data_IF_977416515184
#
_entry.id   IF_977416515184
#
_cell.length_a   1.000
_cell.length_b   1.000
_cell.length_c   1.000
_cell.angle_alpha   90.00
_cell.angle_beta   90.00
_cell.angle_gamma   90.00
#
_symmetry.space_group_name_H-M   'P 1'
#
loop_
_entity.id
_entity.type
_entity.pdbx_description
1 polymer ?
#
# COMPACT_ATOMS: atom_id res chain seq x y z
N UNK A 1 -17.92 8.29 -78.02
CA UNK A 1 -19.23 8.62 -78.99
C UNK A 1 -19.55 10.15 -78.04
N UNK A 2 -19.83 11.42 -79.45
CA UNK A 2 -20.23 12.53 -79.27
C UNK A 2 -20.58 12.91 -77.99
N UNK A 3 -20.40 13.97 -77.59
CA UNK A 3 -20.39 15.36 -78.13
C UNK A 3 -21.88 16.14 -78.13
N UNK A 4 -21.75 17.33 -76.94
CA UNK A 4 -22.50 18.45 -78.14
C UNK A 4 -23.04 19.39 -76.52
N UNK A 5 -22.13 20.67 -77.13
CA UNK A 5 -22.44 21.83 -76.38
C UNK A 5 -23.78 22.16 -77.43
N UNK A 6 -24.93 23.57 -76.84
CA UNK A 6 -24.65 24.56 -77.21
C UNK A 6 -25.03 26.01 -76.81
N UNK A 7 -24.17 27.07 -76.66
CA UNK A 7 -24.46 28.27 -77.21
C UNK A 7 -25.81 29.62 -76.33
N UNK A 8 -24.80 30.24 -75.72
CA UNK A 8 -25.84 31.44 -75.17
C UNK A 8 -26.57 32.49 -75.87
N UNK A 9 -28.01 33.28 -75.46
CA UNK A 9 -27.41 34.48 -76.49
C UNK A 9 -28.00 35.58 -75.81
N UNK A 10 -27.17 36.56 -76.57
CA UNK A 10 -27.03 37.99 -75.98
C UNK A 10 -28.12 38.98 -75.44
N UNK A 11 -28.68 39.26 -74.84
CA UNK A 11 -29.33 40.63 -74.62
C UNK A 11 -29.20 41.77 -73.80
N UNK A 12 -29.32 43.52 -74.13
CA UNK A 12 -28.70 44.46 -74.08
C UNK A 12 -28.62 45.09 -72.85
N UNK A 13 -27.51 46.11 -72.92
CA UNK A 13 -27.12 46.75 -71.52
C UNK A 13 -27.66 47.81 -70.98
N UNK A 14 -27.84 48.37 -69.75
CA UNK A 14 -28.35 49.31 -68.43
C UNK A 14 -27.55 49.79 -68.17
N UNK A 15 -27.29 51.16 -68.51
CA UNK A 15 -26.06 52.52 -67.63
C UNK A 15 -25.89 52.29 -66.13
N UNK A 16 -24.75 52.58 -66.23
CA UNK A 16 -24.42 53.01 -64.76
C UNK A 16 -24.77 54.30 -64.69
N UNK A 17 -25.10 54.84 -62.86
CA UNK A 17 -25.02 55.88 -62.63
C UNK A 17 -23.84 56.59 -61.75
N UNK A 18 -23.54 57.07 -61.86
CA UNK A 18 -22.00 58.04 -61.29
C UNK A 18 -22.04 58.09 -59.94
N UNK A 19 -20.27 58.38 -59.41
CA UNK A 19 -20.24 57.92 -57.48
C UNK A 19 -20.22 59.33 -57.46
N UNK A 20 -20.68 59.64 -56.08
CA UNK A 20 -20.23 60.73 -55.14
C UNK A 20 -19.15 60.62 -54.11
N UNK A 21 -18.72 61.45 -54.19
CA UNK A 21 -17.45 61.78 -53.67
C UNK A 21 -17.29 61.13 -52.27
N UNK A 22 -15.75 60.83 -52.31
CA UNK A 22 -14.89 60.89 -50.63
C UNK A 22 -15.39 61.30 -49.67
N UNK A 23 -15.43 61.00 -48.64
CA UNK A 23 -15.58 61.64 -46.92
C UNK A 23 -14.92 60.55 -46.80
N UNK A 24 -13.86 60.73 -45.72
CA UNK A 24 -13.41 60.46 -44.41
C UNK A 24 -13.34 59.04 -43.75
N UNK A 25 -12.41 57.89 -44.54
CA UNK A 25 -11.60 56.89 -43.89
C UNK A 25 -10.70 57.19 -42.68
N UNK A 26 -11.21 57.18 -41.36
CA UNK A 26 -10.29 57.49 -40.46
C UNK A 26 -10.78 57.31 -38.93
N UNK A 27 -12.13 56.96 -38.65
CA UNK A 27 -12.85 56.41 -37.58
C UNK A 27 -13.20 55.46 -37.24
N UNK A 28 -13.45 54.37 -37.83
CA UNK A 28 -13.84 52.84 -37.75
C UNK A 28 -13.06 52.03 -37.94
N UNK A 29 -11.80 52.19 -37.76
CA UNK A 29 -10.93 50.85 -37.75
C UNK A 29 -10.26 50.49 -35.84
N UNK A 30 -10.19 51.46 -35.10
CA UNK A 30 -9.99 51.61 -33.68
C UNK A 30 -10.64 50.60 -33.14
N UNK A 31 -11.97 50.84 -33.46
CA UNK A 31 -13.21 50.27 -32.35
C UNK A 31 -13.42 48.82 -32.49
N UNK A 32 -13.11 48.25 -33.40
CA UNK A 32 -13.03 46.71 -33.98
C UNK A 32 -12.11 45.73 -33.57
N UNK A 33 -10.98 46.18 -33.33
CA UNK A 33 -10.02 45.56 -33.00
C UNK A 33 -9.82 45.45 -31.36
N UNK A 34 -10.39 46.23 -30.68
CA UNK A 34 -10.22 46.40 -28.99
C UNK A 34 -11.53 45.20 -28.21
N UNK A 35 -12.50 44.87 -29.62
CA UNK A 35 -13.44 43.93 -28.83
C UNK A 35 -13.01 42.76 -29.11
N UNK A 36 -12.18 42.37 -30.15
CA UNK A 36 -11.45 40.94 -29.90
C UNK A 36 -10.50 40.63 -29.20
N UNK A 37 -10.17 41.12 -27.86
CA UNK A 37 -9.18 40.83 -27.33
C UNK A 37 -9.52 40.64 -25.50
N UNK A 38 -10.99 40.74 -25.89
CA UNK A 38 -11.89 40.40 -24.79
C UNK A 38 -12.42 38.79 -24.39
N UNK A 39 -12.30 38.49 -25.29
CA UNK A 39 -12.97 36.74 -25.50
C UNK A 39 -12.55 35.30 -24.57
N UNK A 40 -11.12 35.11 -24.18
CA UNK A 40 -10.53 33.93 -24.19
C UNK A 40 -10.04 33.77 -22.69
N UNK A 41 -10.51 34.69 -21.67
CA UNK A 41 -10.22 34.43 -20.04
C UNK A 41 -11.01 33.50 -20.14
N UNK A 42 -11.21 32.56 -20.22
CA UNK A 42 -12.04 31.49 -19.77
C UNK A 42 -10.86 30.46 -18.27
N UNK A 43 -11.12 30.94 -16.81
CA UNK A 43 -10.52 30.84 -15.93
C UNK A 43 -10.32 29.10 -16.42
N UNK A 44 -8.89 28.40 -16.56
CA UNK A 44 -8.79 27.11 -16.70
C UNK A 44 -9.38 26.53 -14.84
N UNK A 45 -10.68 26.24 -15.23
CA UNK A 45 -11.26 25.38 -13.89
C UNK A 45 -10.18 24.35 -13.54
N UNK A 46 -9.39 24.58 -12.68
CA UNK A 46 -8.25 23.46 -12.49
C UNK A 46 -8.85 22.05 -12.42
N UNK A 47 -8.98 20.97 -13.11
CA UNK A 47 -10.00 20.35 -12.43
C UNK A 47 -9.81 19.56 -11.29
N UNK A 48 -10.18 19.99 -10.40
CA UNK A 48 -10.52 19.69 -8.63
C UNK A 48 -10.09 18.32 -8.68
N UNK A 49 -8.99 18.22 -8.58
CA UNK A 49 -9.02 16.67 -8.14
C UNK A 49 -9.05 16.03 -6.93
N UNK A 50 -10.18 14.84 -6.95
CA UNK A 50 -10.53 13.78 -7.65
C UNK A 50 -11.80 13.87 -8.77
N UNK A 51 -12.05 13.79 -10.17
CA UNK A 51 -12.89 14.00 -10.46
C UNK A 51 -13.42 12.53 -11.32
N UNK A 52 -12.57 11.42 -10.61
CA UNK A 52 -13.20 9.90 -11.22
C UNK A 52 -12.95 9.10 -10.44
N UNK A 53 -13.07 7.54 -10.15
CA UNK A 53 -12.94 6.87 -9.57
C UNK A 53 -10.99 6.43 -8.98
N UNK A 54 -10.64 6.33 -7.51
CA UNK A 54 -9.06 5.86 -6.91
C UNK A 54 -9.40 4.78 -6.73
N UNK A 55 -8.58 4.14 -7.19
CA UNK A 55 -7.80 2.73 -7.13
C UNK A 55 -7.05 2.52 -5.97
N UNK A 56 -7.15 1.80 -4.96
CA UNK A 56 -6.26 1.32 -3.91
C UNK A 56 -5.86 0.21 -4.07
N UNK A 57 -4.65 -0.61 -4.75
CA UNK A 57 -4.49 -1.62 -5.07
C UNK A 57 -3.63 -2.40 -3.49
N UNK A 58 -4.05 -3.68 -3.02
CA UNK A 58 -4.12 -4.26 -2.08
C UNK A 58 -3.17 -5.53 -2.70
N UNK A 59 -1.72 -5.71 -2.42
CA UNK A 59 -1.12 -6.54 -3.22
C UNK A 59 -0.86 -7.82 -2.55
N UNK A 60 -1.94 -8.40 -1.67
CA UNK A 60 -2.52 -9.38 -0.91
C UNK A 60 -3.72 -10.25 -1.24
N UNK A 61 -3.62 -11.41 -0.66
CA UNK A 61 -5.58 -12.08 -1.21
C UNK A 61 -5.92 -11.02 -0.19
N UNK A 62 -7.42 -11.27 -0.63
CA UNK A 62 -8.71 -10.85 0.23
C UNK A 62 -8.93 -11.36 2.00
N UNK A 63 -9.22 -10.34 2.91
CA UNK A 63 -9.35 -11.05 4.05
C UNK A 63 -8.50 -10.70 5.37
N UNK A 64 -6.81 -10.62 4.11
CA UNK A 64 -6.18 -10.67 5.24
C UNK A 64 -6.06 -8.79 5.86
N UNK A 65 -4.72 -8.31 6.58
CA UNK A 65 -4.41 -6.89 7.14
C UNK A 65 -5.03 -6.01 6.25
N UNK A 66 -3.89 -6.30 4.97
CA UNK A 66 -4.16 -5.42 3.95
C UNK A 66 -5.61 -4.89 3.13
N UNK A 67 -6.41 -6.02 3.48
CA UNK A 67 -7.64 -5.96 2.42
C UNK A 67 -8.57 -5.16 3.37
N UNK A 68 -8.22 -5.82 4.74
CA UNK A 68 -9.38 -5.12 5.72
C UNK A 68 -9.13 -3.85 5.89
N UNK A 69 -7.53 -3.62 6.65
CA UNK A 69 -7.23 -1.66 5.93
C UNK A 69 -7.67 -0.96 4.93
N UNK A 70 -7.26 -1.54 3.64
CA UNK A 70 -7.36 -0.68 2.19
C UNK A 70 -8.78 -0.55 2.31
N UNK A 71 -9.71 -1.30 2.68
CA UNK A 71 -11.26 -1.05 2.22
C UNK A 71 -11.66 -0.23 3.55
N UNK A 72 -11.07 -0.47 4.95
CA UNK A 72 -11.55 0.71 5.99
C UNK A 72 -11.36 1.83 5.43
N UNK A 73 -9.82 2.14 4.23
CA UNK A 73 -9.26 3.31 3.98
C UNK A 73 -10.18 4.00 2.81
N UNK A 74 -10.76 2.85 2.10
CA UNK A 74 -11.69 3.74 1.14
C UNK A 74 -13.12 3.70 1.25
N UNK A 75 -13.55 2.97 2.67
CA UNK A 75 -14.84 3.88 3.35
C UNK A 75 -14.78 4.81 3.62
N UNK A 76 -13.79 5.05 4.38
CA UNK A 76 -13.66 6.71 4.66
C UNK A 76 -12.70 8.36 3.86
N UNK A 77 -12.28 7.66 3.00
CA UNK A 77 -11.69 8.46 1.74
C UNK A 77 -13.21 8.56 0.74
N UNK A 78 -13.49 7.96 0.55
CA UNK A 78 -14.61 8.15 -1.11
C UNK A 78 -15.56 9.26 -0.12
N UNK A 79 -16.20 9.80 0.86
CA UNK A 79 -16.77 10.07 1.25
C UNK A 79 -15.98 12.13 1.74
N UNK A 80 -14.80 12.04 1.77
CA UNK A 80 -13.40 12.57 2.08
C UNK A 80 -12.93 13.55 1.05
N UNK A 81 -13.35 12.30 -0.37
CA UNK A 81 -12.78 12.67 -1.39
C UNK A 81 -13.75 13.18 -2.21
N UNK A 82 -15.11 13.14 -2.46
CA UNK A 82 -16.30 13.21 -3.24
C UNK A 82 -16.38 12.58 -4.48
N UNK A 83 -15.21 11.60 -4.19
CA UNK A 83 -15.12 10.26 -5.22
C UNK A 83 -15.09 8.37 -4.79
N UNK A 84 -15.64 7.63 -5.43
CA UNK A 84 -15.39 6.20 -4.78
C UNK A 84 -13.64 6.16 -4.94
N UNK A 85 -13.53 5.40 -3.60
CA UNK A 85 -12.13 4.79 -3.72
C UNK A 85 -12.41 3.29 -3.75
N UNK A 86 -11.81 2.36 -4.55
CA UNK A 86 -11.81 1.22 -5.41
C UNK A 86 -10.96 0.25 -4.84
N UNK A 87 -10.95 -0.57 -4.36
CA UNK A 87 -9.81 -1.95 -3.48
C UNK A 87 -10.12 -2.78 -4.53
N UNK A 88 -8.35 -2.87 -5.21
CA UNK A 88 -8.34 -3.88 -5.88
C UNK A 88 -7.10 -5.02 -5.46
N UNK A 89 -7.58 -5.86 -5.21
CA UNK A 89 -6.50 -7.27 -4.67
C UNK A 89 -5.67 -7.73 -5.72
N UNK A 90 -4.43 -7.27 -5.95
CA UNK A 90 -3.32 -8.17 -6.95
C UNK A 90 -2.34 -8.68 -6.58
N UNK A 91 -2.59 -9.97 -6.46
CA UNK A 91 -1.91 -10.53 -5.63
C UNK A 91 -0.86 -11.79 -6.00
N UNK A 92 0.56 -11.74 -5.47
CA UNK A 92 1.54 -12.69 -6.15
C UNK A 92 3.05 -12.26 -5.56
N UNK A 93 3.57 -13.26 -5.92
CA UNK A 93 5.30 -13.08 -5.15
C UNK A 93 5.51 -12.17 -3.89
N UNK A 94 5.08 -12.26 -3.17
CA UNK A 94 5.38 -11.30 -1.43
C UNK A 94 4.80 -9.80 -2.08
N UNK A 95 3.80 -9.75 -2.83
CA UNK A 95 3.02 -8.37 -3.40
C UNK A 95 3.97 -7.83 -4.74
N UNK A 96 5.11 -8.13 -5.19
CA UNK A 96 5.86 -8.06 -6.26
C UNK A 96 4.71 -7.42 -7.46
N UNK A 97 3.45 -8.18 -7.71
CA UNK A 97 2.56 -8.20 -8.89
C UNK A 97 1.69 -7.25 -8.74
N UNK A 98 1.03 -6.88 -7.23
CA UNK A 98 0.35 -5.58 -7.09
C UNK A 98 1.32 -4.53 -7.23
N UNK A 99 2.65 -4.16 -6.49
CA UNK A 99 3.40 -2.75 -6.90
C UNK A 99 4.14 -2.95 -8.61
N UNK A 100 4.23 -4.19 -8.88
CA UNK A 100 5.02 -3.78 -10.49
C UNK A 100 3.68 -3.08 -11.65
N UNK A 101 2.26 -3.63 -10.81
CA UNK A 101 1.33 -3.03 -11.67
C UNK A 101 0.74 -1.59 -11.38
N UNK A 102 0.98 -1.03 -9.91
CA UNK A 102 1.31 0.54 -9.66
C UNK A 102 1.98 0.95 -10.04
N UNK A 103 3.37 1.19 -10.15
CA UNK A 103 4.96 1.15 -10.88
C UNK A 103 4.32 1.70 -11.97
N UNK A 104 3.69 0.92 -12.98
CA UNK A 104 3.41 0.95 -14.32
C UNK A 104 2.30 1.57 -14.48
N UNK A 105 1.04 1.83 -13.72
CA UNK A 105 0.65 2.85 -13.55
C UNK A 105 0.41 4.38 -14.15
N UNK A 106 0.02 5.21 -15.02
CA UNK A 106 -0.31 6.67 -14.88
C UNK A 106 0.13 7.49 -13.57
N UNK A 107 0.99 7.83 -13.53
CA UNK A 107 1.39 9.11 -12.03
C UNK A 107 0.40 10.31 -11.90
N UNK A 108 -1.08 10.03 -12.25
CA UNK A 108 -2.15 11.14 -12.53
C UNK A 108 -3.11 11.11 -11.01
N UNK A 109 -2.05 10.19 -10.26
CA UNK A 109 -3.31 10.21 -9.11
C UNK A 109 -4.65 9.29 -8.47
N UNK A 110 -4.64 8.61 -9.56
CA UNK A 110 -5.33 7.62 -9.24
C UNK A 110 -5.52 6.28 -9.29
N UNK A 111 -4.19 6.26 -8.88
CA UNK A 111 -4.09 4.82 -8.43
C UNK A 111 -2.44 4.45 -7.54
N UNK A 112 -3.14 4.30 -6.35
CA UNK A 112 -2.00 3.91 -5.52
C UNK A 112 -2.24 2.53 -5.05
N UNK A 113 -1.29 2.18 -3.95
CA UNK A 113 -0.78 1.02 -3.45
C UNK A 113 -0.33 0.93 -2.01
N UNK A 114 -1.13 -0.27 -1.29
CA UNK A 114 -0.85 -0.48 0.16
C UNK A 114 0.88 -1.25 -0.43
N UNK A 115 1.30 -0.49 0.88
CA UNK A 115 2.68 -0.92 0.74
C UNK A 115 3.49 -1.54 2.24
N UNK A 116 4.02 -1.99 2.51
CA UNK A 116 4.07 -2.55 3.87
C UNK A 116 5.94 -2.82 3.68
N UNK A 117 6.83 -3.25 4.97
CA UNK A 117 8.04 -3.39 5.40
C UNK A 117 7.98 -4.28 4.70
N UNK A 118 7.68 -5.55 4.51
CA UNK A 118 8.12 -6.98 3.88
C UNK A 118 8.28 -6.40 2.04
N UNK A 119 7.32 -5.52 1.36
CA UNK A 119 7.15 -5.72 0.02
C UNK A 119 8.23 -4.19 -0.30
N UNK A 120 8.76 -3.49 0.56
CA UNK A 120 9.72 -2.23 0.08
C UNK A 120 11.20 -2.48 0.66
N UNK A 121 10.90 -3.10 2.11
CA UNK A 121 12.15 -2.55 2.70
C UNK A 121 13.19 -4.39 2.58
N UNK A 122 12.25 -4.87 3.15
CA UNK A 122 12.57 -6.97 2.63
C UNK A 122 13.12 -7.35 1.20
N UNK A 123 11.99 -6.84 0.56
CA UNK A 123 12.06 -8.01 -0.55
C UNK A 123 13.37 -7.41 -1.82
N UNK A 124 14.11 -6.64 -1.52
CA UNK A 124 15.22 -5.95 -1.94
C UNK A 124 16.11 -6.73 -1.54
N UNK A 125 16.61 -7.70 -0.40
CA UNK A 125 17.39 -8.28 0.10
C UNK A 125 17.03 -9.77 0.35
N UNK A 126 15.92 -10.51 -0.28
CA UNK A 126 15.67 -11.95 -0.38
C UNK A 126 14.97 -12.38 -1.78
N UNK A 127 15.09 -11.05 -2.50
CA UNK A 127 15.08 -11.88 -4.33
C UNK A 127 16.18 -11.08 -4.93
N UNK A 128 16.78 -12.09 -6.10
CA UNK A 128 18.00 -11.74 -6.28
C UNK A 128 17.60 -10.57 -8.07
N UNK A 129 16.20 -10.56 -8.02
CA UNK A 129 15.77 -9.86 -9.11
C UNK A 129 14.64 -9.17 -8.60
N UNK A 130 14.41 -7.69 -8.26
CA UNK A 130 13.30 -7.02 -8.14
C UNK A 130 12.69 -6.09 -9.22
N UNK A 131 11.57 -6.23 -9.98
CA UNK A 131 11.20 -5.14 -10.77
C UNK A 131 11.02 -3.92 -10.61
N UNK A 132 11.00 -3.32 -9.35
CA UNK A 132 10.50 -2.10 -8.54
C UNK A 132 12.19 -2.05 -7.63
N UNK A 133 12.30 -0.76 -7.36
CA UNK A 133 12.68 -0.06 -6.31
C UNK A 133 11.68 0.84 -5.63
N UNK A 134 11.62 0.63 -4.11
CA UNK A 134 10.45 1.05 -3.37
C UNK A 134 10.44 2.57 -3.04
N UNK A 135 12.25 3.64 -3.40
CA UNK A 135 12.17 5.17 -3.15
C UNK A 135 12.39 5.65 -4.47
N UNK A 136 12.86 4.97 -5.44
CA UNK A 136 12.68 5.62 -6.97
C UNK A 136 11.60 5.20 -7.93
N UNK A 137 10.86 3.77 -7.53
CA UNK A 137 9.41 4.02 -8.39
C UNK A 137 8.24 4.38 -8.03
N UNK A 138 8.34 4.48 -6.66
CA UNK A 138 7.15 5.15 -5.88
C UNK A 138 7.29 6.03 -5.77
N UNK A 139 6.26 7.04 -5.14
CA UNK A 139 6.45 8.41 -4.30
C UNK A 139 5.27 8.36 -2.76
N UNK A 140 6.10 7.88 -1.83
CA UNK A 140 5.49 7.79 -0.02
C UNK A 140 4.55 8.62 0.14
N UNK A 141 3.35 8.47 0.80
CA UNK A 141 2.59 9.30 0.77
C UNK A 141 1.99 9.46 2.29
N UNK A 142 1.66 8.00 3.12
CA UNK A 142 1.80 8.13 4.54
C UNK A 142 2.30 6.80 5.11
N UNK A 143 2.96 6.77 5.98
CA UNK A 143 3.17 5.24 7.16
C UNK A 143 1.73 5.60 7.61
N UNK A 144 0.44 4.66 7.60
CA UNK A 144 -0.23 4.09 8.41
C UNK A 144 -0.66 3.51 9.64
N UNK A 145 0.55 2.80 10.18
CA UNK A 145 0.64 2.14 11.18
C UNK A 145 1.81 1.16 11.08
N UNK A 146 2.03 1.34 12.51
CA UNK A 146 3.07 0.18 13.07
C UNK A 146 2.69 -1.51 13.38
N UNK A 147 2.86 -2.69 12.82
CA UNK A 147 2.60 -3.73 13.44
C UNK A 147 3.78 -4.45 13.68
N UNK A 148 2.61 -5.48 15.27
CA UNK A 148 3.66 -6.28 15.37
C UNK A 148 2.92 -7.77 15.29
N UNK A 149 3.80 -8.68 15.49
CA UNK A 149 3.45 -10.22 15.22
C UNK A 149 3.33 -10.98 16.53
N UNK A 150 2.05 -11.88 16.69
CA UNK A 150 2.07 -12.56 17.71
C UNK A 150 2.47 -13.97 17.23
N UNK A 151 3.79 -14.71 18.56
CA UNK A 151 3.75 -16.74 18.44
C UNK A 151 2.88 -16.46 19.11
N UNK A 152 2.15 -17.66 18.15
CA UNK A 152 1.19 -18.51 18.73
C UNK A 152 1.34 -19.88 17.93
N UNK A 153 0.83 -20.42 19.25
CA UNK A 153 1.23 -22.10 19.20
C UNK A 153 -0.55 -23.09 19.18
N UNK A 154 -0.50 -24.03 18.57
CA UNK A 154 -1.98 -25.04 19.33
C UNK A 154 -2.14 -25.29 20.38
N UNK A 155 -3.29 -25.02 21.22
CA UNK A 155 -3.22 -25.91 22.50
C UNK A 155 -2.65 -27.36 22.89
N UNK A 156 -2.66 -28.09 22.30
CA UNK A 156 -1.87 -29.31 21.96
C UNK A 156 -0.64 -29.65 22.18
N UNK A 157 -0.09 -28.44 21.92
CA UNK A 157 1.47 -28.33 22.74
C UNK A 157 1.36 -28.36 24.23
N UNK A 158 0.67 -27.90 24.71
CA UNK A 158 0.23 -27.98 26.54
C UNK A 158 1.64 -27.11 26.90
N UNK A 159 2.08 -26.10 25.56
CA UNK A 159 2.93 -25.07 26.19
C UNK A 159 2.39 -23.87 26.40
N UNK A 160 3.06 -23.20 27.33
CA UNK A 160 2.17 -21.50 27.94
C UNK A 160 3.15 -20.13 27.84
N UNK A 161 3.96 -20.81 27.68
CA UNK A 161 5.22 -19.48 27.56
C UNK A 161 6.23 -19.87 26.67
N UNK A 162 6.89 -18.96 26.38
CA UNK A 162 8.05 -19.15 25.28
C UNK A 162 9.21 -19.87 25.81
N UNK A 163 9.99 -19.54 26.80
CA UNK A 163 10.35 -21.07 27.36
C UNK A 163 10.03 -21.96 27.48
N UNK A 164 9.04 -22.45 27.71
CA UNK A 164 8.36 -24.21 27.36
C UNK A 164 8.21 -24.62 26.22
N UNK A 165 7.83 -23.36 25.13
CA UNK A 165 8.38 -24.13 23.86
C UNK A 165 9.67 -23.94 23.57
N UNK A 166 10.18 -23.42 23.55
CA UNK A 166 11.97 -23.50 23.42
C UNK A 166 12.63 -25.18 23.71
N UNK A 167 11.95 -25.09 25.22
CA UNK A 167 12.37 -26.86 25.86
C UNK A 167 11.74 -27.10 25.12
N UNK A 168 10.24 -27.54 24.65
CA UNK A 168 9.36 -28.28 24.22
C UNK A 168 10.12 -28.97 22.44
N UNK A 169 10.39 -27.73 21.81
CA UNK A 169 11.32 -28.14 20.70
C UNK A 169 13.02 -28.72 20.80
N UNK A 170 13.67 -28.42 21.64
CA UNK A 170 14.94 -28.92 21.84
C UNK A 170 14.22 -30.29 22.50
N UNK A 171 13.63 -30.63 22.96
CA UNK A 171 13.05 -32.14 23.41
C UNK A 171 12.28 -32.66 22.10
N UNK A 172 12.38 -31.88 21.17
CA UNK A 172 11.36 -32.52 20.04
C UNK A 172 12.45 -32.05 19.13
N UNK A 173 13.37 -33.17 18.66
CA UNK A 173 14.36 -32.52 17.46
C UNK A 173 13.42 -33.11 16.37
N UNK A 174 13.50 -32.03 15.00
CA UNK A 174 13.13 -33.17 13.63
C UNK A 174 12.03 -32.45 13.43
N UNK A 175 11.05 -32.22 14.66
CA UNK A 175 9.47 -32.45 14.69
C UNK A 175 9.06 -30.94 14.43
N UNK A 176 9.42 -30.17 14.73
CA UNK A 176 9.00 -28.91 14.55
C UNK A 176 8.79 -28.43 13.15
N UNK A 177 7.71 -27.36 12.86
CA UNK A 177 7.51 -26.54 11.81
C UNK A 177 7.07 -25.44 12.15
N UNK A 178 7.61 -24.03 11.52
CA UNK A 178 6.75 -22.95 11.93
C UNK A 178 5.85 -22.36 10.61
N UNK A 179 4.99 -22.33 10.35
CA UNK A 179 3.94 -21.45 9.34
C UNK A 179 4.52 -19.54 9.46
N UNK A 180 4.42 -19.38 7.94
CA UNK A 180 4.42 -17.69 7.86
C UNK A 180 3.62 -17.56 6.69
N UNK A 181 3.64 -16.51 6.48
CA UNK A 181 2.68 -16.22 5.06
C UNK A 181 3.46 -15.69 3.94
N UNK A 182 4.47 -16.48 4.23
CA UNK A 182 5.76 -16.30 3.02
C UNK A 182 7.41 -16.33 2.87
N UNK A 183 7.64 -16.71 1.78
CA UNK A 183 9.03 -16.58 2.13
C UNK A 183 9.29 -15.07 1.61
N UNK A 184 10.03 -15.03 2.73
CA UNK A 184 10.49 -13.63 2.62
C UNK A 184 10.12 -12.64 3.47
N UNK A 185 8.32 -13.04 3.94
CA UNK A 185 7.83 -12.36 5.19
C UNK A 185 8.60 -12.25 6.28
N UNK A 186 8.18 -11.08 6.68
CA UNK A 186 8.49 -10.44 7.88
C UNK A 186 8.06 -11.94 9.49
N UNK A 187 6.76 -12.39 8.96
CA UNK A 187 6.62 -13.92 9.42
C UNK A 187 7.79 -14.50 9.34
N UNK A 188 8.67 -15.11 8.69
CA UNK A 188 9.68 -15.72 8.19
C UNK A 188 10.46 -15.20 8.72
N UNK A 189 11.03 -14.26 8.67
CA UNK A 189 12.66 -14.00 9.33
C UNK A 189 12.48 -13.80 10.48
N UNK A 190 11.34 -13.59 11.29
CA UNK A 190 11.01 -13.32 12.61
C UNK A 190 10.83 -14.66 12.97
N UNK A 191 10.65 -15.73 12.43
CA UNK A 191 11.15 -17.28 12.82
C UNK A 191 12.43 -17.94 12.90
N UNK A 192 12.95 -17.58 11.55
CA UNK A 192 14.79 -17.41 11.58
C UNK A 192 15.16 -16.79 13.07
N UNK A 193 15.11 -15.37 13.15
CA UNK A 193 15.44 -14.74 14.16
C UNK A 193 15.36 -15.49 15.71
N UNK A 194 14.38 -16.02 15.43
CA UNK A 194 13.74 -16.93 16.77
C UNK A 194 14.74 -18.22 16.80
N UNK A 195 14.58 -19.34 15.62
CA UNK A 195 15.73 -20.06 15.59
C UNK A 195 17.39 -20.25 16.42
N UNK A 196 18.11 -18.49 15.53
CA UNK A 196 18.66 -18.35 15.71
C UNK A 196 19.65 -17.42 17.39
N UNK A 197 18.56 -16.82 18.11
CA UNK A 197 18.48 -16.20 19.24
C UNK A 197 18.23 -17.31 20.33
N UNK A 198 17.04 -18.85 20.00
CA UNK A 198 17.14 -19.24 21.10
C UNK A 198 17.86 -20.86 21.08
N UNK A 199 18.42 -20.69 19.58
CA UNK A 199 19.06 -22.04 19.25
C UNK A 199 18.65 -23.22 19.19
N UNK A 200 17.32 -22.94 18.60
CA UNK A 200 16.48 -23.97 17.96
C UNK A 200 16.47 -24.30 16.86
N UNK A 201 16.03 -25.47 16.68
CA UNK A 201 15.91 -26.15 14.80
C UNK A 201 14.41 -26.38 14.90
N UNK A 202 13.71 -25.48 13.17
CA UNK A 202 12.38 -25.78 13.10
C UNK A 202 12.09 -25.70 11.45
N UNK A 203 11.60 -25.90 10.97
CA UNK A 203 11.12 -26.32 9.55
C UNK A 203 10.54 -25.35 8.74
N UNK A 204 10.79 -24.41 7.82
CA UNK A 204 9.65 -23.09 7.67
C UNK A 204 8.69 -23.79 6.71
N UNK A 205 7.43 -23.58 6.91
CA UNK A 205 6.73 -23.79 6.15
C UNK A 205 5.72 -22.50 5.56
N UNK A 206 5.95 -22.23 4.20
CA UNK A 206 5.62 -21.04 3.69
C UNK A 206 4.07 -21.22 2.81
N UNK A 207 3.21 -20.20 3.49
CA UNK A 207 1.78 -20.05 3.06
C UNK A 207 1.46 -18.84 1.87
N UNK A 208 0.51 -18.90 1.12
CA UNK A 208 -0.02 -17.95 0.52
C UNK A 208 -0.62 -17.02 1.46
N UNK A 209 -0.08 -16.42 2.53
CA UNK A 209 -1.08 -15.55 3.01
C UNK A 209 -0.91 -15.94 4.39
N UNK A 210 -1.67 -15.12 5.52
CA UNK A 210 -1.53 -15.33 6.99
C UNK A 210 -2.65 -16.33 7.50
N UNK A 211 -3.60 -16.21 6.31
CA UNK A 211 -4.99 -17.11 6.51
C UNK A 211 -4.79 -18.65 6.85
N UNK A 212 -4.35 -19.05 5.30
CA UNK A 212 -4.67 -20.53 5.26
C UNK A 212 -2.78 -20.83 6.63
N UNK A 213 -1.76 -19.96 6.48
CA UNK A 213 -0.57 -20.19 7.50
C UNK A 213 -1.88 -20.55 9.31
N UNK A 214 -2.34 -19.74 9.43
CA UNK A 214 -3.19 -19.52 11.13
C UNK A 214 -4.16 -21.12 10.85
N UNK A 215 -4.84 -21.53 10.00
CA UNK A 215 -5.55 -22.32 9.85
C UNK A 215 -5.07 -23.76 10.16
N UNK A 216 -3.77 -23.93 9.21
CA UNK A 216 -2.64 -24.83 9.41
C UNK A 216 -2.28 -25.12 11.10
N UNK A 217 -2.05 -23.53 11.89
CA UNK A 217 -1.60 -23.79 13.12
C UNK A 217 -2.28 -24.24 14.27
N UNK A 218 -3.70 -24.04 13.81
CA UNK A 218 -5.22 -24.15 14.44
C UNK A 218 -5.84 -25.49 14.64
N UNK A 219 -4.89 -25.71 13.33
CA UNK A 219 -5.43 -27.67 13.03
C UNK A 219 -3.91 -28.25 13.41
N UNK A 220 -3.24 -27.70 14.36
CA UNK A 220 -2.04 -28.69 14.61
C UNK A 220 -0.88 -28.94 13.57
N UNK A 221 -1.19 -28.81 12.48
CA UNK A 221 -0.28 -29.30 11.30
C UNK A 221 0.97 -28.35 11.36
N UNK A 222 0.84 -27.31 11.68
CA UNK A 222 2.31 -26.55 12.13
C UNK A 222 2.39 -26.68 13.40
N UNK A 223 3.54 -26.55 13.66
CA UNK A 223 3.41 -26.06 16.08
C UNK A 223 3.45 -24.53 16.35
N UNK A 224 3.71 -23.48 14.96
CA UNK A 224 3.90 -22.16 15.67
C UNK A 224 3.99 -21.55 14.46
N UNK A 225 3.14 -20.56 14.59
CA UNK A 225 3.53 -19.24 13.24
C UNK A 225 3.74 -17.93 14.26
N UNK A 226 4.06 -17.14 13.45
CA UNK A 226 4.76 -15.34 14.09
C UNK A 226 3.78 -14.74 12.99
N UNK A 227 2.84 -14.31 13.41
CA UNK A 227 1.26 -13.96 12.83
C UNK A 227 0.73 -12.60 13.37
N UNK A 228 0.36 -11.83 12.10
CA UNK A 228 -0.57 -10.53 12.86
C UNK A 228 -1.69 -10.72 13.53
N UNK A 229 -2.13 -9.98 13.98
CA UNK A 229 -2.96 -9.68 15.22
C UNK A 229 -4.49 -9.86 14.74
N UNK A 230 -4.76 -9.45 13.26
CA UNK A 230 -6.05 -9.89 12.21
C UNK A 230 -6.41 -10.96 12.25
N UNK A 231 -5.11 -11.62 11.98
CA UNK A 231 -5.63 -13.00 11.47
C UNK A 231 -5.50 -14.10 12.57
N UNK A 232 -4.75 -14.27 13.79
CA UNK A 232 -4.50 -14.40 15.41
C UNK A 232 -5.60 -14.19 16.18
N UNK A 233 -5.79 -12.88 15.86
CA UNK A 233 -6.72 -12.69 17.41
C UNK A 233 -7.69 -13.02 17.53
N UNK A 234 -8.63 -13.72 16.70
CA UNK A 234 -9.86 -14.35 17.20
C UNK A 234 -9.24 -15.95 17.86
N UNK A 235 -8.75 -16.38 16.73
CA UNK A 235 -8.14 -17.83 17.53
C UNK A 235 -7.74 -18.02 19.08
N UNK A 236 -6.88 -16.41 19.32
CA UNK A 236 -6.38 -16.25 21.04
C UNK A 236 -7.32 -16.02 21.72
N UNK A 237 -8.25 -15.40 21.36
CA UNK A 237 -9.27 -15.01 22.29
C UNK A 237 -10.46 -16.71 22.84
N UNK A 238 -10.43 -16.72 21.83
CA UNK A 238 -11.82 -18.40 21.59
C UNK A 238 -10.62 -19.55 22.63
N UNK A 239 -9.44 -19.39 22.60
CA UNK A 239 -8.66 -20.48 23.11
C UNK A 239 -8.12 -21.31 22.32
N UNK A 240 -8.55 -21.31 20.94
CA UNK A 240 -8.02 -22.03 19.88
C UNK A 240 -6.64 -21.83 19.24
N UNK A 241 -5.69 -20.95 19.82
CA UNK A 241 -4.67 -20.83 19.67
C UNK A 241 -3.90 -19.92 21.19
N UNK A 242 -2.88 -20.43 21.42
CA UNK A 242 -1.79 -19.60 22.39
C UNK A 242 -0.78 -18.74 21.98
N UNK A 243 -0.75 -17.48 22.47
CA UNK A 243 0.11 -16.38 22.41
C UNK A 243 0.57 -16.07 23.46
N UNK A 244 2.50 -16.62 23.08
CA UNK A 244 3.27 -17.02 23.46
C UNK A 244 4.17 -15.84 24.14
N UNK A 245 4.32 -14.57 22.85
CA UNK A 245 4.91 -13.37 22.89
C UNK A 245 4.36 -12.16 21.86
N UNK A 246 4.83 -11.10 21.53
CA UNK A 246 4.59 -10.40 20.65
C UNK A 246 6.20 -9.59 20.25
N UNK A 247 6.16 -9.31 18.98
CA UNK A 247 7.58 -8.66 17.82
C UNK A 247 7.41 -7.00 18.51
N UNK A 248 8.40 -6.88 18.17
CA UNK A 248 8.48 -4.95 18.55
C UNK A 248 8.93 -4.66 19.90
N UNK A 249 8.98 -3.59 19.93
CA UNK A 249 9.60 -3.23 21.24
C UNK A 249 8.44 -2.87 22.61
N UNK A 250 7.72 -2.88 22.10
CA UNK A 250 6.40 -2.67 23.33
C UNK A 250 6.01 -3.89 22.94
N UNK A 251 4.51 -4.08 24.17
CA UNK A 251 3.77 -4.86 23.90
C UNK A 251 2.32 -4.10 23.53
N UNK A 252 1.28 -5.98 23.22
CA UNK A 252 0.36 -4.97 22.24
C UNK A 252 -0.88 -4.42 23.39
N UNK A 253 -1.38 -2.87 23.07
CA UNK A 253 -2.44 -3.11 23.85
C UNK A 253 -3.42 -3.53 23.80
N UNK A 254 -3.86 -4.65 22.87
CA UNK A 254 -5.03 -5.33 23.13
C UNK A 254 -4.86 -6.72 23.85
N UNK A 255 -3.39 -7.12 24.40
CA UNK A 255 -3.21 -8.09 25.06
C UNK A 255 -2.10 -7.75 25.33
N UNK A 256 -2.26 -6.48 26.96
CA UNK A 256 -1.61 -6.29 27.56
C UNK A 256 -0.70 -6.93 28.57
N UNK A 257 -0.66 -8.35 28.60
CA UNK A 257 -0.32 -9.40 29.51
C UNK A 257 0.64 -10.03 28.87
N UNK A 258 0.57 -10.00 27.47
CA UNK A 258 1.57 -10.62 26.71
C UNK A 258 2.89 -9.89 26.04
N UNK A 259 3.66 -10.67 26.87
CA UNK A 259 5.25 -9.88 26.68
C UNK A 259 5.56 -10.15 25.47
N UNK A 260 6.63 -9.28 25.28
CA UNK A 260 7.63 -9.07 23.91
C UNK A 260 8.66 -10.12 23.86
N UNK A 261 8.69 -10.74 23.01
CA UNK A 261 10.26 -11.26 22.30
C UNK A 261 11.45 -10.91 23.29
N UNK A 262 11.92 -9.69 23.26
CA UNK A 262 12.61 -8.81 23.73
C UNK A 262 12.83 -8.50 25.49
N UNK A 263 11.53 -8.79 25.79
CA UNK A 263 11.17 -8.79 27.25
C UNK A 263 11.60 -10.39 28.16
N UNK A 264 11.43 -11.52 26.89
CA UNK A 264 12.01 -12.80 27.19
C UNK A 264 13.63 -13.07 27.00
N UNK A 265 14.03 -12.08 26.67
CA UNK A 265 15.37 -12.27 26.14
C UNK A 265 16.12 -12.82 24.66
N UNK A 266 14.97 -11.88 23.79
CA UNK A 266 15.29 -12.55 22.35
C UNK A 266 15.15 -11.81 21.74
N UNK A 267 16.03 -10.63 20.89
CA UNK A 267 15.96 -9.26 20.49
C UNK A 267 15.22 -9.33 18.72
N UNK A 268 13.05 -9.25 18.75
CA UNK A 268 12.82 -9.49 18.15
C UNK A 268 12.29 -8.16 18.20
N UNK A 269 13.18 -7.19 18.17
CA UNK A 269 12.36 -5.74 18.53
C UNK A 269 12.05 -4.74 17.57
N UNK A 270 12.13 -5.35 16.57
CA UNK A 270 11.42 -4.29 15.41
C UNK A 270 10.04 -4.63 14.95
N UNK A 271 9.41 -3.55 14.97
CA UNK A 271 8.45 -3.59 14.54
C UNK A 271 8.06 -3.24 12.80
N UNK A 272 7.46 -4.14 12.26
CA UNK A 272 6.49 -3.41 11.08
C UNK A 272 5.92 -2.04 10.92
N UNK A 273 6.12 -2.09 9.62
CA UNK A 273 5.03 -0.73 8.85
C UNK A 273 4.79 -0.84 7.91
N UNK A 274 3.22 0.11 7.91
CA UNK A 274 2.18 -0.24 6.73
C UNK A 274 2.23 1.49 6.36
N UNK A 275 1.72 1.38 4.83
CA UNK A 275 1.80 2.90 4.25
C UNK A 275 0.88 2.87 3.25
N UNK A 276 0.88 3.71 2.20
CA UNK A 276 0.05 3.78 1.11
C UNK A 276 1.36 4.79 0.56
N UNK A 277 1.27 4.46 -1.02
CA UNK A 277 2.78 5.00 -2.02
C UNK A 277 1.48 5.23 -2.78
N UNK A 278 1.96 6.05 -3.85
CA UNK A 278 1.49 6.12 -5.06
C UNK A 278 2.75 5.87 -6.44
N UNK A 279 2.24 5.92 -7.76
CA UNK A 279 3.32 5.78 -8.57
C UNK A 279 4.95 7.11 -8.47
N UNK A 280 5.95 7.09 -8.69
CA UNK A 280 7.01 8.07 -8.73
C UNK A 280 6.48 9.16 -9.80
N UNK A 281 6.98 10.37 -8.90
CA UNK A 281 6.06 11.63 -10.01
C UNK A 281 4.56 11.60 -10.05
N UNK A 282 4.07 11.40 -8.97
CA UNK A 282 2.41 11.75 -8.84
C UNK A 282 2.35 13.42 -8.13
N UNK A 283 1.87 14.33 -8.74
CA UNK A 283 1.82 15.32 -8.25
C UNK A 283 2.18 16.16 -7.23
N UNK A 284 2.70 16.47 -6.43
CA UNK A 284 2.77 17.04 -4.89
C UNK A 284 1.61 17.27 -3.95
N UNK A 285 0.98 18.02 -4.67
CA UNK A 285 -0.48 18.37 -4.46
C UNK A 285 -1.42 17.05 -3.87
N UNK A 286 -1.37 16.41 -5.13
CA UNK A 286 -2.46 14.89 -4.93
C UNK A 286 -1.66 14.33 -3.85
N UNK A 287 -0.67 13.47 -3.78
CA UNK A 287 0.16 12.85 -2.69
C UNK A 287 -0.09 13.78 -1.24
N UNK A 288 0.13 15.21 -0.86
CA UNK A 288 0.11 15.75 0.55
C UNK A 288 -1.58 15.78 0.58
N UNK A 289 -2.34 15.72 -0.56
CA UNK A 289 -3.93 15.99 -0.05
C UNK A 289 -4.46 14.27 0.19
N UNK A 290 -3.53 13.12 -0.17
CA UNK A 290 -4.26 12.16 0.00
C UNK A 290 -3.49 11.45 1.72
N UNK A 291 -2.47 12.36 1.55
CA UNK A 291 -1.93 11.64 3.43
C UNK A 291 -2.70 12.51 4.35
N UNK A 292 -3.31 13.74 4.04
CA UNK A 292 -3.66 13.99 4.75
C UNK A 292 -5.41 13.75 5.30
N UNK A 293 -5.89 13.60 4.29
CA UNK A 293 -7.33 12.72 4.48
C UNK A 293 -6.74 11.21 5.03
N UNK A 294 -5.77 10.61 4.43
CA UNK A 294 -5.26 9.64 5.56
C UNK A 294 -5.45 9.27 6.71
N UNK A 295 -4.68 10.62 6.91
CA UNK A 295 -4.06 10.78 8.71
C UNK A 295 -5.45 11.07 9.04
N UNK A 296 -6.40 11.81 8.87
CA UNK A 296 -7.62 12.12 9.63
C UNK A 296 -8.31 11.36 9.67
N UNK A 297 -8.82 9.86 8.86
CA UNK A 297 -9.28 8.91 8.40
C UNK A 297 -8.69 8.20 9.95
N UNK A 298 -7.58 7.48 9.69
CA UNK A 298 -6.82 6.38 11.13
C UNK A 298 -6.76 7.40 12.25
N UNK A 299 -6.41 9.04 12.37
CA UNK A 299 -6.51 9.57 13.64
C UNK A 299 -7.70 9.76 14.35
N UNK A 300 -8.96 9.76 13.38
CA UNK A 300 -9.82 9.91 14.21
C UNK A 300 -10.11 8.48 15.56
N UNK A 301 -10.95 8.47 16.52
CA UNK A 301 -11.01 7.98 17.67
C UNK A 301 -11.88 6.58 17.17
N UNK A 302 -12.42 6.44 15.90
CA UNK A 302 -13.55 5.17 15.52
C UNK A 302 -12.19 4.99 14.87
N UNK A 303 -11.63 5.26 13.85
CA UNK A 303 -10.00 5.03 12.99
C UNK A 303 -9.00 4.40 14.15
N UNK A 304 -9.07 4.95 14.85
CA UNK A 304 -7.80 4.59 16.06
C UNK A 304 -8.23 2.99 16.54
N UNK A 305 -9.40 2.84 16.94
CA UNK A 305 -10.31 1.70 17.20
C UNK A 305 -9.75 0.46 15.99
N UNK A 306 -10.81 1.12 15.36
CA UNK A 306 -10.53 0.32 14.18
C UNK A 306 -8.81 -0.41 13.52
N UNK A 307 -8.27 0.41 13.26
CA UNK A 307 -6.76 -0.19 13.11
C UNK A 307 -6.35 -1.09 14.20
N UNK A 308 -6.30 -0.63 15.24
CA UNK A 308 -6.14 -1.23 16.49
C UNK A 308 -6.80 -2.99 16.09
N UNK A 309 -8.19 -2.65 15.98
CA UNK A 309 -8.78 -4.44 15.88
C UNK A 309 -8.19 -4.79 14.54
N UNK A 310 -7.61 -4.09 13.49
CA UNK A 310 -6.77 -4.66 12.44
C UNK A 310 -5.43 -5.37 12.50
N UNK A 311 -4.98 -4.89 13.98
CA UNK A 311 -3.67 -5.05 14.36
C UNK A 311 -2.52 -4.30 13.67
N UNK A 312 -3.02 -2.92 13.65
CA UNK A 312 -2.05 -1.73 13.56
C UNK A 312 -2.43 -0.66 14.57
N UNK A 313 -1.44 -0.54 15.00
CA UNK A 313 -1.27 1.04 16.04
C UNK A 313 -1.30 2.04 14.51
N UNK A 314 -2.12 3.06 14.86
CA UNK A 314 -2.31 3.94 13.96
C UNK A 314 -1.36 4.97 14.10
N UNK A 315 -0.57 5.14 13.31
CA UNK A 315 1.09 6.27 12.83
C UNK A 315 0.11 7.58 12.69
N UNK A 316 -0.28 7.91 11.29
CA UNK A 316 0.04 8.81 10.10
C UNK A 316 1.43 9.87 10.29
N UNK A 317 2.08 10.15 9.02
CA UNK A 317 3.21 10.31 8.53
C UNK A 317 2.53 11.40 7.81
N UNK A 318 3.64 12.80 7.44
CA UNK A 318 3.70 13.54 6.13
C UNK A 318 4.51 12.48 5.27
N UNK A 319 4.52 13.23 4.26
CA UNK A 319 5.35 11.65 3.04
C UNK A 319 6.53 12.20 3.14
N UNK A 320 7.41 12.83 3.44
CA UNK A 320 8.49 12.80 3.61
C UNK A 320 9.11 12.25 5.06
N UNK A 321 8.13 12.37 6.13
CA UNK A 321 8.74 11.41 6.92
C UNK A 321 8.41 10.07 6.82
N UNK A 322 7.26 9.42 6.02
CA UNK A 322 7.66 7.96 5.16
C UNK A 322 8.63 7.48 4.69
N UNK A 323 8.56 8.93 3.56
CA UNK A 323 10.48 8.40 2.98
C UNK A 323 11.36 8.01 3.88
N UNK A 324 11.86 9.22 4.73
CA UNK A 324 12.70 8.95 5.83
C UNK A 324 12.40 7.63 6.49
N UNK A 325 11.15 6.85 7.01
CA UNK A 325 11.48 5.69 7.90
C UNK A 325 11.44 4.22 6.91
N UNK A 326 11.24 4.78 5.20
CA UNK A 326 12.03 3.67 4.36
C UNK A 326 13.47 3.85 4.12
N UNK A 327 13.91 4.95 4.21
CA UNK A 327 15.31 5.19 3.79
C UNK A 327 16.35 4.13 5.45
N UNK A 328 15.43 4.97 6.73
CA UNK A 328 16.62 3.95 7.68
C UNK A 328 16.09 2.71 7.55
N UNK A 329 14.77 2.33 7.58
CA UNK A 329 14.66 0.82 7.30
C UNK A 329 15.32 -0.31 6.90
N UNK A 330 15.36 0.35 5.15
CA UNK A 330 15.39 -0.76 4.58
C UNK A 330 16.73 -1.17 4.66
N UNK A 331 18.06 -0.54 4.80
CA UNK A 331 19.32 -1.05 5.18
C UNK A 331 19.23 -1.86 6.32
N UNK A 332 18.41 -1.75 7.51
CA UNK A 332 17.94 -2.21 8.73
C UNK A 332 17.85 -3.82 8.61
N UNK A 333 17.03 -4.00 7.73
CA UNK A 333 16.33 -5.14 7.52
C UNK A 333 17.46 -6.03 6.90
N UNK A 334 17.98 -5.40 5.88
CA UNK A 334 19.39 -6.36 5.27
C UNK A 334 20.11 -6.77 6.11
N UNK A 335 20.71 -5.96 7.19
CA UNK A 335 21.51 -6.48 8.30
C UNK A 335 20.59 -8.14 9.01
N UNK A 336 19.34 -7.71 9.42
CA UNK A 336 18.89 -8.81 10.10
C UNK A 336 18.61 -9.50 9.07
N UNK A 337 18.58 -9.55 7.82
CA UNK A 337 18.21 -11.14 7.29
C UNK A 337 19.54 -11.50 6.62
N UNK A 338 20.75 -10.91 6.57
CA UNK A 338 21.95 -11.58 6.72
C UNK A 338 22.66 -12.08 7.64
N UNK A 339 22.42 -11.50 9.08
CA UNK A 339 22.23 -12.17 10.42
C UNK A 339 21.67 -13.51 10.58
N UNK A 340 20.39 -13.35 9.68
CA UNK A 340 19.89 -14.51 10.38
C UNK A 340 20.00 -15.76 9.29
N UNK A 341 20.96 -15.18 8.20
CA UNK A 341 21.35 -16.49 7.39
C UNK A 341 20.39 -16.59 5.82
N UNK A 342 19.53 -15.89 5.94
CA UNK A 342 18.79 -16.16 4.76
C UNK A 342 19.34 -15.16 3.12
N UNK A 343 19.14 -16.15 2.25
CA UNK A 343 20.24 -15.67 1.13
C UNK A 343 19.15 -15.25 0.32
N UNK A 344 19.04 -14.30 -1.04
CA UNK A 344 18.50 -14.19 -1.82
C UNK A 344 17.86 -15.10 -2.82
N UNK A 345 17.09 -15.26 -3.25
CA UNK A 345 16.48 -16.26 -4.17
C UNK A 345 16.46 -15.43 -6.07
#
# INVERSE_FOLDING_TARGET
MYAIAPRSPSGPGIPLPRRPGRWGEGATRHLAVAFLAFAFTTPAQSQSWPDKPVRLVAPYPPGGQTDLVSRFLAEKLSPALGQSVIVENKTGAQGIVGLEAVKNSPADGYTFVYANVSNISINPHVHAKLPYDGLRDFAPVSQIGLSVLAMVVPPALNVKTLPEFIAWVKANPGKTSFASFGTGSTSHIYGEMLKGSARIDMVHVPYKGAGPATQDVVAGHAQMAIQDFAAVGPFIRSGRLVALAVTGPKRWPAFPDLQTFAEQGHPLDIAGWNGIMAPANTPKAIVERMSAEINRAIQSPDGREKMLQMGLLATGTTPDEFAEVIRRDTPRWGEVIRKAGIKPE
#
